data_IF_247221816401
#
_entry.id   IF_247221816401
#
_cell.length_a   1.000
_cell.length_b   1.000
_cell.length_c   1.000
_cell.angle_alpha   90.00
_cell.angle_beta   90.00
_cell.angle_gamma   90.00
#
_symmetry.space_group_name_H-M   'P 1'
#
loop_
_entity.id
_entity.type
_entity.pdbx_description
1 polymer ?
#
# COMPACT_ATOMS: atom_id res chain seq x y z
N UNK A 1 25.13 0.57 -22.04
CA UNK A 1 24.50 1.46 -21.60
C UNK A 1 23.16 1.06 -21.34
N UNK A 2 23.01 1.26 -19.40
CA UNK A 2 22.53 1.13 -18.33
C UNK A 2 21.79 1.75 -17.89
N UNK A 3 21.55 3.14 -18.43
CA UNK A 3 21.36 4.29 -17.22
C UNK A 3 20.18 5.17 -17.86
N UNK A 4 18.84 4.68 -18.61
CA UNK A 4 18.34 5.85 -19.27
C UNK A 4 16.81 5.11 -18.89
N UNK A 5 17.13 3.43 -18.60
CA UNK A 5 15.61 2.51 -18.21
C UNK A 5 15.30 2.32 -16.59
N UNK A 6 16.18 3.45 -15.69
CA UNK A 6 16.60 3.31 -14.37
C UNK A 6 15.72 4.63 -14.01
N UNK A 7 15.80 5.57 -14.68
CA UNK A 7 15.09 6.75 -14.39
C UNK A 7 13.73 7.11 -14.37
N UNK A 8 12.65 6.09 -15.04
CA UNK A 8 11.50 6.53 -15.30
C UNK A 8 10.73 5.37 -14.78
N UNK A 9 10.93 4.39 -13.67
CA UNK A 9 10.01 4.20 -12.90
C UNK A 9 9.70 4.43 -11.86
N UNK A 10 8.55 5.27 -12.26
CA UNK A 10 7.70 5.67 -11.61
C UNK A 10 7.30 4.66 -9.99
N UNK A 11 7.61 4.16 -9.32
CA UNK A 11 7.99 3.16 -8.29
C UNK A 11 6.67 2.44 -8.89
N UNK A 12 6.23 1.21 -9.53
CA UNK A 12 4.91 0.63 -9.62
C UNK A 12 4.14 0.89 -8.07
N UNK A 13 3.18 0.75 -7.73
CA UNK A 13 2.53 0.63 -6.65
C UNK A 13 2.86 -0.75 -6.34
N UNK A 14 3.69 -0.97 -5.32
CA UNK A 14 4.48 -2.33 -4.44
C UNK A 14 3.48 -3.72 -4.56
N UNK A 15 3.69 -4.58 -5.74
CA UNK A 15 2.80 -5.45 -5.49
C UNK A 15 2.49 -6.01 -4.32
N UNK A 16 3.15 -6.06 -3.51
CA UNK A 16 3.55 -6.23 -1.61
C UNK A 16 2.32 -5.58 -1.39
N UNK A 17 1.80 -4.00 -1.70
CA UNK A 17 1.17 -4.14 -1.16
C UNK A 17 -0.79 -4.16 -1.23
N UNK A 18 -0.91 -4.56 -2.74
CA UNK A 18 -1.35 -5.00 -3.32
C UNK A 18 -2.32 -6.57 -2.23
N UNK A 19 -1.41 -7.47 -2.40
CA UNK A 19 -1.26 -8.47 -1.61
C UNK A 19 -1.62 -8.53 -0.35
N UNK A 20 -0.68 -7.29 0.57
CA UNK A 20 -1.10 -7.02 1.68
C UNK A 20 -2.95 -6.57 1.80
N UNK A 21 -3.47 -5.97 0.98
CA UNK A 21 -4.41 -5.07 1.29
C UNK A 21 -5.49 -6.04 0.95
N UNK A 22 -5.30 -7.10 -0.20
CA UNK A 22 -6.30 -8.47 -0.41
C UNK A 22 -6.44 -9.39 0.58
N UNK A 23 -5.00 -9.36 1.34
CA UNK A 23 -5.60 -10.67 2.53
C UNK A 23 -5.99 -10.01 3.05
N UNK A 24 -6.05 -8.77 3.90
CA UNK A 24 -6.61 -8.00 5.12
C UNK A 24 -8.46 -8.35 4.41
N UNK A 25 -8.46 -7.62 3.31
CA UNK A 25 -10.19 -7.64 2.82
C UNK A 25 -10.59 -9.16 2.79
N UNK A 26 -9.91 -9.90 2.36
CA UNK A 26 -10.26 -11.58 2.37
C UNK A 26 -10.67 -11.77 3.69
N UNK A 27 -9.96 -11.73 5.03
CA UNK A 27 -9.90 -12.16 5.95
C UNK A 27 -11.17 -11.32 7.23
N UNK A 28 -11.34 -9.77 6.54
CA UNK A 28 -11.37 -8.91 7.26
C UNK A 28 -10.85 -8.14 8.68
N UNK A 29 -9.44 -8.07 8.12
CA UNK A 29 -8.82 -7.67 8.68
C UNK A 29 -8.58 -5.81 9.27
N UNK A 30 -8.46 -5.67 9.85
CA UNK A 30 -8.18 -4.17 10.17
C UNK A 30 -6.18 -4.23 9.98
N UNK A 31 -6.05 -3.32 9.08
CA UNK A 31 -4.48 -2.85 8.55
C UNK A 31 -4.35 -2.02 9.27
N UNK A 32 -3.29 -2.16 9.97
CA UNK A 32 -2.28 -0.78 10.77
C UNK A 32 -0.85 -0.80 9.98
N UNK A 33 -0.75 0.44 9.73
CA UNK A 33 0.16 0.74 9.24
C UNK A 33 0.76 2.55 9.45
N UNK A 34 1.93 2.54 8.98
CA UNK A 34 2.67 3.96 8.83
C UNK A 34 2.92 4.52 7.33
N UNK A 35 2.72 3.40 6.40
CA UNK A 35 2.82 3.39 5.10
C UNK A 35 1.84 4.09 4.38
N UNK A 36 2.25 5.11 3.63
CA UNK A 36 0.82 5.95 3.18
C UNK A 36 0.78 5.68 1.62
N UNK A 37 1.75 4.71 0.68
CA UNK A 37 1.11 4.19 -0.53
C UNK A 37 0.23 2.99 -0.48
N UNK A 38 0.72 2.04 0.90
CA UNK A 38 -0.17 1.11 1.20
C UNK A 38 -1.80 1.40 2.49
N UNK A 39 -1.88 2.53 2.86
CA UNK A 39 -2.94 3.36 2.86
C UNK A 39 -3.68 3.68 2.37
N UNK A 40 -3.33 4.06 1.32
CA UNK A 40 -3.87 4.52 -0.51
C UNK A 40 -4.79 3.38 -1.40
N UNK A 41 -3.72 2.28 -1.18
CA UNK A 41 -4.32 1.00 -2.09
C UNK A 41 -5.55 0.64 -0.71
N UNK A 42 -5.14 0.24 0.51
CA UNK A 42 -6.07 -0.16 1.50
C UNK A 42 -7.13 0.21 1.12
N UNK A 43 -7.04 1.32 1.67
CA UNK A 43 -8.34 2.20 1.61
C UNK A 43 -9.24 2.87 0.43
N UNK A 44 -9.06 2.70 -0.71
CA UNK A 44 -9.17 2.28 -1.93
C UNK A 44 -10.12 1.21 -2.28
N UNK A 45 -9.29 0.09 -1.81
CA UNK A 45 -10.14 -0.94 -1.64
C UNK A 45 -11.05 -1.15 -0.70
N UNK A 46 -11.30 -0.63 0.49
CA UNK A 46 -12.29 -0.53 1.04
C UNK A 46 -11.76 -1.61 2.32
N UNK A 47 -10.74 -1.93 2.69
CA UNK A 47 -10.13 -2.23 3.82
C UNK A 47 -10.35 -1.15 5.16
N UNK A 48 -10.45 -1.95 6.06
CA UNK A 48 -10.47 -0.99 7.78
C UNK A 48 -8.99 -1.14 7.49
N UNK A 49 -8.51 0.47 7.89
CA UNK A 49 -6.91 0.84 8.00
C UNK A 49 -6.87 2.00 9.05
N UNK A 50 -6.10 1.57 10.24
CA UNK A 50 -5.30 2.30 11.25
C UNK A 50 -4.23 3.37 10.74
N UNK A 51 -4.34 4.41 10.33
CA UNK A 51 -2.87 5.40 9.87
C UNK A 51 -2.09 5.40 11.39
N UNK A 52 -0.92 5.02 11.48
CA UNK A 52 0.06 5.31 12.87
C UNK A 52 0.68 7.22 12.81
N UNK A 53 0.23 7.41 11.62
CA UNK A 53 0.66 8.98 11.46
C UNK A 53 -0.38 9.68 11.93
N UNK A 54 -1.54 9.00 11.72
CA UNK A 54 -2.47 10.35 12.63
C UNK A 54 -3.01 10.26 13.92
N UNK A 55 -2.81 10.80 15.08
CA UNK A 55 -3.19 10.98 15.94
C UNK A 55 -4.43 10.43 16.35
N UNK A 56 -4.73 9.63 17.42
CA UNK A 56 -6.35 9.29 17.87
C UNK A 56 -6.92 10.27 17.93
#
# INVERSE_FOLDING_TARGET
MKTQLDAEKKRPSNTNDALIADTCLQNGFLLITNDQALTKVATVNGCAVRDLRTKP
#
